data_IF_353598191063
#
_entry.id   IF_353598191063
#
_cell.length_a   1.000
_cell.length_b   1.000
_cell.length_c   1.000
_cell.angle_alpha   90.00
_cell.angle_beta   90.00
_cell.angle_gamma   90.00
#
_symmetry.space_group_name_H-M   'P 1'
#
loop_
_entity.id
_entity.type
_entity.pdbx_description
1 polymer ?
#
# COMPACT_ATOMS: atom_id res chain seq x y z
N UNK A 1 -27.88 15.64 -8.29
CA UNK A 1 -27.46 16.42 -7.21
C UNK A 1 -26.18 16.03 -6.90
N UNK A 2 -24.84 16.42 -7.16
CA UNK A 2 -23.66 15.77 -6.43
C UNK A 2 -23.50 16.02 -5.25
N UNK A 3 -22.91 14.99 -4.47
CA UNK A 3 -22.77 14.83 -2.88
C UNK A 3 -21.32 15.04 -3.00
N UNK A 4 -20.86 16.60 -2.91
CA UNK A 4 -19.09 16.55 -2.29
C UNK A 4 -19.24 16.21 -0.62
N UNK A 5 -18.38 15.05 -0.92
CA UNK A 5 -17.66 14.01 0.34
C UNK A 5 -16.80 15.29 1.07
N UNK A 6 -16.99 15.33 2.22
CA UNK A 6 -16.77 16.02 3.27
C UNK A 6 -15.38 15.02 3.92
N UNK A 7 -13.86 15.26 3.80
CA UNK A 7 -12.74 14.86 4.53
C UNK A 7 -13.00 15.35 5.62
N UNK A 8 -12.88 14.16 6.35
CA UNK A 8 -12.99 13.52 7.77
C UNK A 8 -10.71 13.54 8.27
N UNK A 9 -11.06 15.11 8.45
CA UNK A 9 -9.80 15.55 8.73
C UNK A 9 -9.47 15.24 10.46
N UNK A 10 -9.18 14.03 10.38
CA UNK A 10 -8.85 13.21 12.17
C UNK A 10 -7.60 14.73 12.52
N UNK A 11 -8.21 15.77 13.06
CA UNK A 11 -7.23 16.14 14.29
C UNK A 11 -7.49 15.30 15.35
N UNK A 12 -6.72 14.61 15.28
CA UNK A 12 -6.72 14.03 17.00
C UNK A 12 -4.96 14.38 17.35
N UNK A 13 -4.38 15.01 18.30
CA UNK A 13 -2.60 15.72 18.54
C UNK A 13 -2.45 14.29 19.25
N UNK A 14 -2.03 13.05 18.72
CA UNK A 14 -1.45 12.92 19.55
C UNK A 14 0.06 12.89 19.37
N UNK A 15 1.47 13.01 19.59
CA UNK A 15 2.80 13.15 19.34
C UNK A 15 3.04 11.89 19.09
N UNK A 16 3.85 12.00 17.57
CA UNK A 16 4.62 10.73 17.28
C UNK A 16 3.84 10.31 16.02
N UNK A 17 3.87 10.22 14.94
CA UNK A 17 3.99 9.34 13.55
C UNK A 17 2.83 9.91 12.53
N UNK A 18 2.95 11.11 12.28
CA UNK A 18 2.37 11.20 10.76
C UNK A 18 1.99 10.20 9.95
N UNK A 19 0.83 9.53 10.25
CA UNK A 19 0.33 8.50 9.38
C UNK A 19 -0.58 9.09 8.30
N UNK A 20 -0.38 9.44 7.18
CA UNK A 20 -1.43 10.05 6.10
C UNK A 20 -1.91 8.84 5.49
N UNK A 21 -3.43 8.81 6.48
CA UNK A 21 -4.58 7.75 6.05
C UNK A 21 -5.00 8.66 4.57
N UNK A 22 -4.73 7.33 3.33
CA UNK A 22 -5.23 7.41 1.81
C UNK A 22 -6.70 7.27 1.83
N UNK A 23 -7.04 8.28 0.88
CA UNK A 23 -8.27 8.13 0.75
C UNK A 23 -8.82 6.86 0.09
N UNK A 24 -9.66 5.94 0.93
CA UNK A 24 -10.20 4.77 0.02
C UNK A 24 -11.74 4.76 -0.43
N UNK A 25 -11.17 4.38 -1.23
CA UNK A 25 -13.57 4.60 -1.83
C UNK A 25 -14.34 3.49 -0.68
N UNK A 26 -14.78 4.25 -0.16
CA UNK A 26 -16.19 4.09 0.51
C UNK A 26 -17.25 3.07 -0.39
N UNK A 27 -17.29 2.13 -0.40
CA UNK A 27 -18.70 0.87 -1.11
C UNK A 27 -20.25 1.54 -0.41
N UNK A 28 -20.51 2.33 -1.17
CA UNK A 28 -21.78 2.89 -1.03
C UNK A 28 -22.94 1.73 -1.16
N UNK A 29 -23.85 1.89 -0.41
CA UNK A 29 -25.02 0.62 0.21
C UNK A 29 -25.88 0.80 -0.90
N UNK A 30 -26.02 -0.85 -1.16
CA UNK A 30 -27.18 -1.62 -1.49
C UNK A 30 -26.70 -2.95 -2.25
N UNK A 31 -27.07 -3.70 -0.60
CA UNK A 31 -27.96 -4.72 -0.45
C UNK A 31 -27.55 -6.36 -1.41
N UNK A 32 -26.30 -6.26 -1.68
CA UNK A 32 -25.68 -8.00 -1.67
C UNK A 32 -23.96 -8.08 -1.03
N UNK A 33 -24.22 -8.83 -0.14
CA UNK A 33 -22.98 -9.54 0.92
C UNK A 33 -21.76 -9.00 0.19
N UNK A 34 -21.47 -7.80 1.03
CA UNK A 34 -19.92 -7.68 0.94
C UNK A 34 -19.13 -8.49 1.27
N UNK A 35 -18.60 -9.48 -0.05
CA UNK A 35 -17.73 -10.58 0.28
C UNK A 35 -16.43 -9.84 -0.16
N UNK A 36 -15.50 -9.31 0.36
CA UNK A 36 -14.64 -9.47 0.49
C UNK A 36 -13.74 -10.70 0.58
N UNK A 37 -12.58 -11.04 -0.40
CA UNK A 37 -11.83 -12.25 -0.66
C UNK A 37 -11.23 -12.69 0.75
N UNK A 38 -10.59 -13.53 0.96
CA UNK A 38 -9.89 -14.31 1.82
C UNK A 38 -8.71 -13.05 2.14
N UNK A 39 -8.35 -12.88 1.13
CA UNK A 39 -6.60 -12.02 0.51
C UNK A 39 -7.35 -10.58 1.00
N UNK A 40 -8.42 -9.96 0.43
CA UNK A 40 -8.59 -8.56 0.89
C UNK A 40 -9.02 -8.67 2.34
N UNK A 41 -9.63 -9.53 3.39
CA UNK A 41 -9.42 -9.37 4.53
C UNK A 41 -8.27 -9.64 5.25
N UNK A 42 -7.19 -9.92 4.93
CA UNK A 42 -5.69 -9.99 4.91
C UNK A 42 -4.96 -8.94 4.79
N UNK A 43 -5.74 -7.81 3.75
CA UNK A 43 -5.00 -6.75 3.68
C UNK A 43 -5.71 -5.84 4.51
N UNK A 44 -6.68 -5.85 4.52
CA UNK A 44 -7.70 -4.98 6.30
C UNK A 44 -6.43 -5.29 7.19
N UNK A 45 -6.68 -6.76 7.75
CA UNK A 45 -5.71 -6.66 8.68
C UNK A 45 -3.96 -6.12 8.68
N UNK A 46 -3.49 -6.10 7.49
CA UNK A 46 -2.43 -5.82 7.39
C UNK A 46 -2.36 -4.30 7.98
N UNK A 47 -3.00 -3.66 7.05
CA UNK A 47 -3.28 -1.84 7.04
C UNK A 47 -3.91 -1.59 8.53
N UNK A 48 -4.54 -2.49 9.29
CA UNK A 48 -5.09 -1.45 10.49
C UNK A 48 -4.63 -2.36 11.69
N UNK A 49 -3.91 -3.31 11.78
CA UNK A 49 -3.73 -3.99 12.61
C UNK A 49 -2.62 -3.22 13.83
N UNK A 50 -2.53 -2.19 13.44
CA UNK A 50 -1.56 -1.49 14.65
C UNK A 50 -2.74 -0.49 15.10
N UNK A 51 -3.80 -0.43 14.97
CA UNK A 51 -4.59 0.86 15.66
C UNK A 51 -5.47 -0.86 16.38
N UNK A 52 -5.29 0.26 18.01
CA UNK A 52 -5.75 -0.78 18.83
C UNK A 52 -7.49 -0.46 18.98
N UNK A 53 -8.08 0.38 18.35
CA UNK A 53 -9.40 0.28 18.15
C UNK A 53 -9.99 -0.85 17.40
N UNK A 54 -9.22 -1.12 16.59
CA UNK A 54 -9.17 -2.32 15.49
C UNK A 54 -9.34 -3.92 15.94
N UNK A 55 -8.35 -4.14 16.62
CA UNK A 55 -7.54 -5.13 17.59
C UNK A 55 -8.62 -5.39 18.46
N UNK A 56 -8.93 -4.48 19.49
CA UNK A 56 -10.20 -4.39 20.37
C UNK A 56 -11.18 -4.77 19.39
N UNK A 57 -11.83 -4.66 18.66
CA UNK A 57 -12.76 -4.81 17.70
C UNK A 57 -12.63 -6.49 17.48
N UNK A 58 -12.05 -6.73 16.63
CA UNK A 58 -11.56 -8.32 16.44
C UNK A 58 -11.43 -9.34 17.26
N UNK A 59 -10.59 -8.96 18.69
CA UNK A 59 -11.11 -9.48 19.99
C UNK A 59 -12.39 -9.46 20.63
N UNK A 60 -13.48 -9.33 20.11
CA UNK A 60 -14.79 -9.16 20.25
C UNK A 60 -15.06 -10.96 19.17
N UNK A 61 -14.04 -11.41 18.42
CA UNK A 61 -14.53 -12.44 17.57
C UNK A 61 -13.83 -13.46 17.54
N UNK A 62 -12.42 -13.27 18.00
CA UNK A 62 -11.51 -13.73 18.37
C UNK A 62 -10.72 -13.23 19.35
N UNK A 63 -10.69 -13.52 20.49
CA UNK A 63 -9.75 -13.23 21.63
C UNK A 63 -8.66 -13.19 21.68
N UNK A 64 -7.95 -14.05 21.04
CA UNK A 64 -6.36 -13.99 21.19
C UNK A 64 -5.73 -13.69 19.89
N UNK A 65 -6.04 -12.73 19.36
CA UNK A 65 -6.04 -11.68 18.31
C UNK A 65 -4.83 -10.57 18.95
N UNK A 66 -3.84 -10.59 18.24
CA UNK A 66 -2.92 -9.69 18.11
C UNK A 66 -2.43 -8.66 17.17
N UNK A 67 -1.86 -7.51 17.05
CA UNK A 67 -1.05 -6.60 16.71
C UNK A 67 -0.03 -7.73 15.70
N UNK A 68 0.66 -8.14 16.13
CA UNK A 68 1.73 -9.45 15.81
C UNK A 68 1.20 -10.45 15.54
N UNK A 69 0.13 -11.38 15.29
CA UNK A 69 -0.91 -11.99 14.39
C UNK A 69 -0.46 -12.34 13.02
N UNK A 70 -0.19 -13.21 12.35
CA UNK A 70 -0.01 -13.37 11.22
C UNK A 70 -1.58 -12.55 10.01
N UNK A 71 -1.29 -12.00 9.10
CA UNK A 71 -2.17 -12.03 8.24
C UNK A 71 -2.91 -12.69 7.78
N UNK A 72 -2.80 -14.25 7.73
CA UNK A 72 -4.03 -15.27 7.82
C UNK A 72 -4.77 -15.15 8.60
N UNK A 73 -4.55 -15.10 10.12
CA UNK A 73 -5.10 -15.30 11.34
C UNK A 73 -5.72 -14.39 11.71
N UNK A 74 -5.22 -13.18 11.21
CA UNK A 74 -5.72 -11.61 11.31
C UNK A 74 -6.93 -11.31 10.62
N UNK A 75 -6.95 -11.79 9.38
CA UNK A 75 -7.86 -11.95 7.85
C UNK A 75 -9.06 -12.64 8.26
N UNK A 76 -9.01 -13.78 9.01
CA UNK A 76 -10.00 -14.85 8.94
C UNK A 76 -10.70 -13.78 10.48
N UNK A 77 -10.34 -13.14 11.46
CA UNK A 77 -10.69 -12.65 12.56
C UNK A 77 -11.29 -11.15 11.92
N UNK A 78 -10.59 -10.07 10.88
CA UNK A 78 -11.49 -9.53 10.04
C UNK A 78 -12.62 -9.81 9.25
N UNK A 79 -12.65 -10.78 8.80
CA UNK A 79 -13.69 -11.71 7.84
C UNK A 79 -14.89 -11.82 8.94
N UNK A 80 -14.53 -12.74 10.08
CA UNK A 80 -15.96 -12.40 11.00
C UNK A 80 -16.73 -11.56 11.60
N UNK A 81 -15.24 -10.53 11.97
CA UNK A 81 -15.92 -9.32 12.48
C UNK A 81 -17.14 -8.54 11.44
N UNK A 82 -16.29 -8.80 9.91
CA UNK A 82 -17.25 -7.52 9.11
C UNK A 82 -18.30 -8.25 8.72
N UNK A 83 -18.35 -9.24 8.63
CA UNK A 83 -19.19 -10.35 8.21
C UNK A 83 -20.74 -9.80 8.93
N UNK A 84 -20.71 -9.76 10.56
CA UNK A 84 -21.55 -9.82 11.30
C UNK A 84 -21.83 -8.13 12.41
N UNK A 85 -20.67 -7.39 11.44
CA UNK A 85 -21.11 -5.83 12.37
C UNK A 85 -21.50 -4.87 10.73
N UNK A 86 -22.41 -4.56 10.78
CA UNK A 86 -22.85 -3.18 9.78
C UNK A 86 -22.63 -1.47 10.08
N UNK A 87 -22.25 -1.47 11.86
CA UNK A 87 -21.61 -0.03 12.33
C UNK A 87 -20.83 1.01 10.98
N UNK A 88 -21.03 1.83 11.89
CA UNK A 88 -19.49 2.84 11.44
C UNK A 88 -18.32 2.67 11.24
N UNK A 89 -18.02 1.81 12.48
CA UNK A 89 -16.47 1.29 12.45
C UNK A 89 -16.41 -0.10 11.29
N UNK A 90 -17.61 -0.32 10.89
CA UNK A 90 -17.52 -1.83 9.84
C UNK A 90 -17.53 -0.31 8.41
N UNK A 91 -17.97 0.62 8.49
CA UNK A 91 -17.20 1.54 7.36
C UNK A 91 -16.41 2.06 7.13
N UNK A 92 -15.25 1.91 8.40
CA UNK A 92 -13.97 2.50 8.38
C UNK A 92 -13.01 1.23 8.09
N UNK A 93 -13.25 0.30 8.83
CA UNK A 93 -12.29 -1.36 8.41
C UNK A 93 -12.59 -1.91 7.16
N UNK A 94 -13.73 -2.39 7.06
CA UNK A 94 -14.26 -3.21 6.02
C UNK A 94 -14.75 -2.79 4.87
N UNK A 95 -13.46 -2.33 4.03
CA UNK A 95 -13.69 -1.38 2.75
C UNK A 95 -12.63 -2.48 1.74
N UNK A 96 -12.26 -2.26 0.42
CA UNK A 96 -11.56 -2.74 -0.83
C UNK A 96 -10.32 -1.71 -0.37
N UNK A 97 -9.25 -2.52 -0.28
CA UNK A 97 -7.97 -1.60 0.20
C UNK A 97 -7.49 -1.98 -1.30
N UNK A 98 -6.11 -1.05 -1.95
CA UNK A 98 -5.31 -1.70 -3.16
C UNK A 98 -4.91 -2.93 -3.04
N UNK A 99 -5.09 -4.01 -4.07
CA UNK A 99 -4.55 -5.15 -3.79
C UNK A 99 -2.79 -5.41 -4.59
N UNK A 100 -2.62 -4.16 -5.51
CA UNK A 100 -0.88 -4.22 -5.92
C UNK A 100 -1.02 -2.60 -5.76
N UNK A 101 0.46 -2.66 -5.81
CA UNK A 101 0.89 -1.43 -6.16
C UNK A 101 0.65 -0.31 -6.93
N UNK A 102 0.20 -0.67 -8.28
CA UNK A 102 -0.38 -0.35 -9.38
C UNK A 102 -2.16 0.17 -8.84
N UNK A 103 -2.53 -0.49 -8.00
CA UNK A 103 -3.78 0.07 -7.53
C UNK A 103 -3.78 1.00 -6.33
N UNK A 104 -1.94 1.04 -5.97
CA UNK A 104 -2.36 2.11 -4.54
C UNK A 104 -1.87 3.50 -5.39
N UNK A 105 -0.88 3.58 -6.25
CA UNK A 105 0.01 4.77 -6.81
C UNK A 105 -1.18 5.84 -7.72
N UNK A 106 -1.27 7.01 -7.01
CA UNK A 106 -1.78 8.16 -7.56
C UNK A 106 -1.79 8.97 -8.22
N UNK A 107 -0.08 8.65 -8.77
CA UNK A 107 0.75 9.04 -9.46
C UNK A 107 0.77 8.19 -10.95
N UNK A 108 0.80 8.25 -12.58
CA UNK A 108 1.67 7.58 -13.13
C UNK A 108 3.31 8.05 -13.26
N UNK A 109 3.57 6.70 -13.66
CA UNK A 109 5.51 6.60 -14.10
C UNK A 109 5.67 7.92 -14.63
N UNK A 110 6.71 8.28 -14.38
CA UNK A 110 7.54 9.16 -15.29
C UNK A 110 8.15 9.03 -16.54
N UNK A 111 7.60 9.93 -17.62
CA UNK A 111 8.15 10.05 -19.04
C UNK A 111 9.78 10.28 -18.89
N UNK A 112 10.28 10.80 -18.03
CA UNK A 112 11.69 11.63 -17.96
C UNK A 112 12.83 11.34 -17.13
N UNK A 113 12.84 9.53 -17.57
CA UNK A 113 13.66 8.71 -16.91
C UNK A 113 15.29 9.05 -16.93
N UNK A 114 15.47 9.78 -17.73
CA UNK A 114 17.01 10.85 -17.72
C UNK A 114 17.05 11.49 -16.09
N UNK A 115 15.86 12.56 -15.71
CA UNK A 115 15.87 13.65 -15.10
C UNK A 115 15.61 12.68 -14.04
N UNK A 116 14.80 11.47 -13.62
CA UNK A 116 14.45 10.46 -12.37
C UNK A 116 15.37 10.23 -11.78
N UNK A 117 16.44 9.16 -12.75
CA UNK A 117 18.25 8.85 -12.80
C UNK A 117 19.13 9.81 -11.73
N UNK A 118 18.75 11.15 -12.62
CA UNK A 118 19.75 11.87 -11.93
C UNK A 118 19.03 12.52 -10.13
N UNK A 119 17.94 12.61 -10.23
CA UNK A 119 17.54 12.52 -9.02
C UNK A 119 17.49 11.65 -7.78
N UNK A 120 17.43 10.39 -8.32
CA UNK A 120 17.56 9.48 -7.30
C UNK A 120 18.91 8.85 -7.15
N UNK A 121 19.82 8.99 -8.16
CA UNK A 121 21.37 8.18 -8.05
C UNK A 121 22.31 8.73 -6.61
N UNK A 122 21.67 9.78 -5.83
CA UNK A 122 22.84 10.18 -4.76
C UNK A 122 22.40 9.65 -3.15
N UNK A 123 20.73 9.36 -3.79
CA UNK A 123 19.99 8.93 -2.37
C UNK A 123 20.39 7.37 -1.48
N UNK A 124 20.63 6.84 -2.35
CA UNK A 124 21.02 4.59 -2.27
C UNK A 124 21.58 4.07 -3.22
N UNK A 125 23.03 4.74 -3.76
CA UNK A 125 23.26 4.46 -5.11
C UNK A 125 23.59 2.44 -4.98
N UNK A 126 24.07 2.12 -4.02
CA UNK A 126 24.16 0.38 -3.65
C UNK A 126 22.62 0.02 -3.75
N UNK A 127 21.85 -0.07 -3.11
CA UNK A 127 20.73 -0.62 -3.16
C UNK A 127 19.60 -0.14 -4.35
N UNK A 128 19.90 1.14 -4.89
CA UNK A 128 19.44 1.24 -6.47
C UNK A 128 19.89 0.26 -7.62
N UNK A 129 21.07 -0.12 -7.48
CA UNK A 129 22.32 -0.78 -8.38
C UNK A 129 22.19 -2.13 -8.26
N UNK A 130 22.03 -2.30 -7.03
CA UNK A 130 21.29 -4.20 -6.43
C UNK A 130 19.83 -3.79 -7.83
N UNK A 131 19.06 -3.46 -7.06
CA UNK A 131 17.74 -3.52 -7.64
C UNK A 131 17.83 -3.33 -9.16
N UNK A 132 17.99 -2.35 -9.78
CA UNK A 132 18.55 -2.45 -11.45
C UNK A 132 19.19 -3.37 -11.78
N UNK A 133 20.12 -4.21 -11.42
CA UNK A 133 20.72 -5.22 -11.73
C UNK A 133 20.15 -6.37 -11.81
N UNK A 134 18.90 -6.60 -11.05
CA UNK A 134 18.16 -7.67 -11.56
C UNK A 134 17.23 -7.51 -12.47
N UNK A 135 16.97 -6.41 -13.28
CA UNK A 135 17.19 -6.10 -14.74
C UNK A 135 18.18 -6.19 -15.69
N UNK A 136 19.13 -5.52 -15.61
CA UNK A 136 20.06 -5.68 -16.55
C UNK A 136 21.53 -6.06 -15.64
N UNK A 137 21.80 -6.99 -16.01
CA UNK A 137 23.54 -8.25 -14.50
C UNK A 137 24.06 -7.14 -15.47
N UNK A 138 24.62 -6.81 -16.52
CA UNK A 138 26.11 -5.68 -16.54
C UNK A 138 26.13 -4.39 -16.23
N UNK A 139 24.91 -4.01 -15.71
CA UNK A 139 24.82 -2.54 -15.22
C UNK A 139 25.82 -2.56 -14.14
N UNK A 140 26.73 -1.42 -14.49
CA UNK A 140 27.87 -1.15 -13.25
C UNK A 140 27.78 -0.17 -12.19
N UNK A 141 26.94 1.03 -12.69
CA UNK A 141 26.87 2.23 -11.87
C UNK A 141 25.23 3.26 -12.53
N UNK A 142 25.04 3.76 -11.59
CA UNK A 142 23.51 3.98 -11.89
C UNK A 142 23.95 6.31 -12.51
N UNK A 143 23.53 6.48 -13.96
CA UNK A 143 24.52 7.71 -14.24
C UNK A 143 23.39 7.99 -15.05
N UNK A 144 22.57 9.09 -15.06
CA UNK A 144 21.23 9.60 -15.80
C UNK A 144 21.85 9.73 -17.17
N UNK A 145 23.60 10.18 -17.88
CA UNK A 145 24.06 9.91 -19.37
C UNK A 145 24.09 8.28 -19.88
N UNK A 146 23.59 7.25 -18.89
CA UNK A 146 24.01 5.92 -19.35
C UNK A 146 22.48 5.62 -19.28
N UNK A 147 22.03 4.99 -20.89
CA UNK A 147 20.86 4.98 -21.32
C UNK A 147 20.46 3.73 -20.85
N UNK A 148 21.37 2.13 -20.55
CA UNK A 148 21.51 1.20 -19.79
C UNK A 148 20.42 1.74 -18.47
N UNK A 149 20.73 2.67 -17.39
CA UNK A 149 20.44 2.72 -16.45
C UNK A 149 18.89 2.97 -16.11
N UNK A 150 18.56 4.29 -16.87
CA UNK A 150 17.85 4.93 -17.62
C UNK A 150 16.38 3.66 -17.89
N UNK A 151 16.66 2.69 -18.93
CA UNK A 151 16.08 1.15 -19.22
C UNK A 151 15.93 0.34 -18.41
N UNK A 152 16.89 -0.05 -17.58
CA UNK A 152 17.01 -0.72 -15.86
C UNK A 152 15.89 -0.44 -15.23
N UNK A 153 15.84 1.33 -14.78
CA UNK A 153 14.98 2.18 -13.61
C UNK A 153 13.59 1.69 -14.36
N UNK A 154 13.27 1.97 -16.08
CA UNK A 154 11.77 2.17 -16.16
C UNK A 154 11.34 0.24 -16.22
N UNK A 155 12.23 -0.54 -16.75
CA UNK A 155 11.85 -1.76 -16.85
C UNK A 155 11.63 -2.79 -15.16
N UNK A 156 11.92 -1.89 -14.19
CA UNK A 156 11.86 -2.34 -12.88
C UNK A 156 10.89 -1.70 -12.18
N UNK A 157 10.82 -0.55 -12.71
CA UNK A 157 9.69 0.07 -11.93
C UNK A 157 8.07 -0.34 -12.54
N UNK A 158 8.31 -0.75 -13.80
CA UNK A 158 7.10 -1.48 -14.57
C UNK A 158 6.72 -2.69 -13.89
N UNK A 159 7.57 -3.48 -13.61
CA UNK A 159 7.93 -5.02 -13.09
C UNK A 159 7.17 -5.00 -12.25
N UNK A 160 7.71 -3.99 -10.94
CA UNK A 160 7.02 -3.82 -9.73
C UNK A 160 5.61 -3.02 -9.87
N UNK A 161 4.49 -2.63 -10.68
CA UNK A 161 3.13 -2.75 -10.47
C UNK A 161 2.48 -3.27 -10.10
N UNK A 162 2.81 -4.92 -10.53
CA UNK A 162 1.42 -5.56 -10.05
C UNK A 162 2.05 -6.31 -9.04
N UNK A 163 3.20 -6.14 -8.14
CA UNK A 163 3.13 -6.39 -6.70
C UNK A 163 2.42 -6.31 -5.98
N UNK A 164 2.05 -7.76 -5.38
CA UNK A 164 0.84 -7.72 -4.29
C UNK A 164 1.80 -7.18 -3.09
N UNK A 165 0.39 -5.80 -2.12
CA UNK A 165 0.60 -5.58 -1.18
C UNK A 165 0.28 -6.04 -0.01
N UNK A 166 0.14 -7.22 -0.18
CA UNK A 166 -0.46 -8.29 1.22
C UNK A 166 0.96 -8.87 1.04
N UNK A 167 2.44 -8.96 0.32
CA UNK A 167 3.51 -9.50 0.50
C UNK A 167 4.19 -8.67 1.89
N UNK A 168 5.36 -9.34 2.52
CA UNK A 168 5.59 -8.76 3.83
C UNK A 168 6.73 -7.57 2.90
N UNK A 169 7.44 -7.73 1.60
CA UNK A 169 7.96 -6.81 1.28
C UNK A 169 7.03 -5.28 0.74
N UNK A 170 5.59 -5.66 0.48
CA UNK A 170 4.59 -4.88 -0.56
C UNK A 170 5.33 -3.18 0.06
N UNK A 171 5.24 -2.78 1.21
CA UNK A 171 5.72 -1.58 1.40
C UNK A 171 6.61 -1.10 1.59
N UNK A 172 7.54 -1.92 1.66
CA UNK A 172 9.07 -1.25 1.23
C UNK A 172 9.14 -1.32 -0.56
N UNK A 173 8.46 -2.17 -1.04
CA UNK A 173 8.48 -1.72 -2.59
C UNK A 173 7.70 -0.94 -2.61
N UNK A 174 6.63 -0.75 -2.42
CA UNK A 174 5.69 0.64 -2.36
C UNK A 174 6.43 1.89 -2.64
N UNK A 175 7.26 1.85 -1.35
CA UNK A 175 8.11 2.81 -1.12
C UNK A 175 9.13 3.18 -1.91
N UNK A 176 10.13 2.22 -2.52
CA UNK A 176 10.62 2.18 -3.68
C UNK A 176 9.97 2.91 -4.56
N UNK A 177 9.04 2.28 -5.27
CA UNK A 177 8.01 2.97 -6.46
C UNK A 177 7.69 3.90 -6.55
N UNK A 178 7.34 4.51 -5.41
CA UNK A 178 6.84 6.17 -5.13
C UNK A 178 8.35 7.01 -5.01
N UNK A 179 9.12 6.73 -4.63
CA UNK A 179 10.50 7.69 -4.86
C UNK A 179 10.76 7.54 -5.91
N UNK A 180 10.86 6.60 -6.88
CA UNK A 180 12.03 6.73 -7.89
C UNK A 180 10.79 6.29 -9.03
N UNK A 181 9.87 5.83 -9.38
CA UNK A 181 9.08 5.88 -10.21
C UNK A 181 7.99 6.92 -10.69
N UNK A 182 7.75 7.48 -9.97
CA UNK A 182 6.30 8.36 -9.73
C UNK A 182 6.56 9.79 -10.56
N UNK A 183 5.76 10.51 -11.69
CA UNK A 183 6.19 11.87 -11.99
C UNK A 183 6.35 12.67 -10.66
N UNK A 184 7.00 14.26 -10.96
CA UNK A 184 6.69 15.19 -9.82
C UNK A 184 5.39 15.35 -9.65
#
# INVERSE_FOLDING_TARGET
MGFKLSVLAATGTCAGGAGVFGIYKLVNKDSSIRTLTDEEYQLIFKEFKLQTSFITALKTKAPSIESTSSNTEGGKAAKAWCLDNNSSDAKLWCIHLPKTIREKIKKPLTMDWKAKVKAIKGTNNSDLLNDLKTIKRDLTQVSEDDQKAQDALREWCESKLDFKLINTEGDTIYTKVESRCLAE
#
